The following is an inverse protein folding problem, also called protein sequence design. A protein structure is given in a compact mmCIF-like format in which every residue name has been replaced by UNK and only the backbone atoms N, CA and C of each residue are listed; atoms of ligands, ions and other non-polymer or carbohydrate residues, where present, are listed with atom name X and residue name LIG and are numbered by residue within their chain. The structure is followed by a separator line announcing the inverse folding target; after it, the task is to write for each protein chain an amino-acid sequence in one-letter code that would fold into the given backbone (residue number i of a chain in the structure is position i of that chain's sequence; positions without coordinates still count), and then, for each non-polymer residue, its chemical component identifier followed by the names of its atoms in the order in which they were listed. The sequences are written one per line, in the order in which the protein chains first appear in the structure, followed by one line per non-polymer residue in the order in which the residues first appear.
data_IF_229277086328
#
_entry.id   IF_229277086328
#
_cell.length_a   1.000
_cell.length_b   1.000
_cell.length_c   1.000
_cell.angle_alpha   90.00
_cell.angle_beta   90.00
_cell.angle_gamma   90.00
#
_symmetry.space_group_name_H-M   'P 1'
#
loop_
_entity.id
_entity.type
_entity.pdbx_description
1 polymer ?
#
# COMPACT_ATOMS: atom_id res chain seq x y z
N UNK A 1 -2.58 7.39 -10.57
CA UNK A 1 -1.50 7.23 -10.06
C UNK A 1 -2.08 7.77 -8.69
N UNK A 2 -1.51 7.27 -7.57
CA UNK A 2 -2.05 7.34 -6.09
C UNK A 2 -1.67 9.31 -5.59
N UNK A 3 -0.52 9.87 -6.07
CA UNK A 3 -0.49 11.06 -5.37
C UNK A 3 1.05 11.20 -4.54
N UNK A 4 1.20 12.09 -3.78
CA UNK A 4 2.63 12.13 -3.59
C UNK A 4 2.48 11.51 -1.84
N UNK A 5 3.61 11.40 -1.67
CA UNK A 5 3.87 10.60 0.08
C UNK A 5 3.99 11.52 0.88
N UNK A 6 4.13 12.76 0.47
CA UNK A 6 4.28 14.03 1.73
C UNK A 6 2.91 14.33 1.53
N UNK A 7 2.32 15.47 2.75
CA UNK A 7 2.72 15.00 3.82
C UNK A 7 2.53 13.79 4.50
N UNK A 8 3.03 13.08 5.23
CA UNK A 8 2.96 11.99 6.41
C UNK A 8 1.62 12.17 7.20
N UNK A 9 0.47 12.47 6.88
CA UNK A 9 -0.96 12.72 7.89
C UNK A 9 -1.42 12.04 7.02
N UNK A 10 -2.61 11.70 6.97
CA UNK A 10 -3.97 11.79 6.75
C UNK A 10 -5.02 12.41 5.45
N UNK A 11 -4.34 13.39 5.59
CA UNK A 11 -4.96 14.58 4.64
C UNK A 11 -4.34 14.54 3.57
N UNK A 12 -5.66 14.45 2.65
CA UNK A 12 -4.99 14.61 0.82
C UNK A 12 -5.90 15.37 0.53
N UNK A 13 -5.10 16.69 -0.36
CA UNK A 13 -6.15 17.43 -0.47
C UNK A 13 -6.94 17.62 -1.81
N UNK A 14 -6.54 16.96 -2.57
CA UNK A 14 -7.15 16.61 -3.92
C UNK A 14 -6.98 14.96 -4.54
N UNK A 15 -7.87 14.77 -4.69
CA UNK A 15 -8.78 13.00 -4.60
C UNK A 15 -9.58 13.12 -5.68
N UNK A 16 -9.34 12.11 -6.93
CA UNK A 16 -10.14 11.72 -8.12
C UNK A 16 -11.25 10.70 -7.48
N UNK A 17 -10.81 9.90 -6.42
CA UNK A 17 -11.62 9.03 -6.16
C UNK A 17 -11.42 8.49 -4.70
N UNK A 18 -12.56 8.45 -4.22
CA UNK A 18 -12.55 8.08 -2.60
C UNK A 18 -11.31 6.78 -2.43
N UNK A 19 -11.59 5.60 -3.33
CA UNK A 19 -10.37 4.47 -3.28
C UNK A 19 -9.02 5.03 -3.48
N UNK A 20 -8.96 5.94 -4.49
CA UNK A 20 -7.60 6.46 -4.73
C UNK A 20 -6.76 7.22 -3.28
N UNK A 21 -7.32 8.07 -2.57
CA UNK A 21 -7.16 8.75 -1.36
C UNK A 21 -7.09 7.82 0.15
N UNK A 22 -8.21 6.94 -0.03
CA UNK A 22 -7.26 6.38 1.42
C UNK A 22 -6.54 4.87 0.64
N UNK A 23 -6.24 4.68 -0.46
CA UNK A 23 -5.16 3.39 -0.81
C UNK A 23 -3.43 4.76 -0.67
N UNK A 24 -3.55 5.92 -1.03
CA UNK A 24 -2.70 6.87 -0.44
C UNK A 24 -2.36 7.14 0.57
N UNK A 25 -3.59 7.03 1.53
CA UNK A 25 -2.91 7.08 3.17
C UNK A 25 -2.82 6.19 4.03
N UNK A 26 -2.96 4.85 3.04
CA UNK A 26 -2.26 3.53 3.69
C UNK A 26 -0.84 3.60 2.92
N UNK A 27 -0.20 4.13 1.93
CA UNK A 27 0.65 3.96 1.58
C UNK A 27 2.02 4.93 2.30
N UNK A 28 1.20 6.67 2.82
CA UNK A 28 2.19 7.74 3.33
C UNK A 28 2.02 6.64 5.08
N UNK A 29 1.06 6.07 5.34
CA UNK A 29 1.18 5.13 6.97
C UNK A 29 2.57 4.07 6.93
N UNK A 30 2.69 3.38 5.54
CA UNK A 30 3.41 2.65 5.80
C UNK A 30 4.61 3.51 5.54
N UNK A 31 5.17 4.13 5.05
CA UNK A 31 5.98 5.33 4.83
C UNK A 31 6.59 6.01 6.39
N UNK A 32 5.45 6.43 6.83
CA UNK A 32 5.53 6.67 8.50
C UNK A 32 6.04 5.84 9.24
N UNK A 33 5.43 4.71 9.38
CA UNK A 33 6.19 3.58 10.08
C UNK A 33 7.57 2.97 9.59
N UNK A 34 8.22 3.55 7.86
CA UNK A 34 9.23 2.99 8.20
C UNK A 34 10.33 3.87 8.71
N UNK A 35 9.59 5.18 8.82
CA UNK A 35 10.59 6.57 9.04
C UNK A 35 10.73 7.04 11.10
N UNK A 36 9.57 6.21 11.17
CA UNK A 36 9.65 5.77 12.71
C UNK A 36 10.06 4.67 13.61
N UNK A 37 11.08 3.53 12.60
CA UNK A 37 11.52 2.93 12.71
C UNK A 37 11.29 2.07 13.56
N UNK A 38 9.16 1.28 13.14
CA UNK A 38 8.57 0.20 13.49
C UNK A 38 8.63 -0.60 12.57
N UNK A 39 8.64 -0.12 11.37
CA UNK A 39 9.05 -0.90 9.60
C UNK A 39 10.61 -1.32 9.58
N UNK A 40 10.94 -2.50 9.17
CA UNK A 40 12.07 -3.23 8.70
C UNK A 40 11.91 -3.39 6.95
N UNK A 41 13.28 -3.25 6.99
CA UNK A 41 13.49 -3.86 5.62
C UNK A 41 13.68 -5.89 5.26
N UNK A 42 13.43 -5.93 4.78
CA UNK A 42 12.71 -7.47 4.10
C UNK A 42 13.04 -7.74 3.21
N UNK A 43 13.48 -6.83 2.02
CA UNK A 43 14.00 -7.35 0.62
C UNK A 43 15.59 -7.01 0.31
N UNK A 44 15.93 -7.86 -0.76
CA UNK A 44 16.83 -7.51 -1.00
C UNK A 44 18.59 -8.22 -0.21
N UNK A 45 19.58 -8.64 -0.53
CA UNK A 45 21.10 -9.35 -0.73
C UNK A 45 20.68 -9.73 1.18
N UNK A 46 20.97 -7.94 1.70
CA UNK A 46 21.05 -7.17 2.91
C UNK A 46 19.60 -8.34 4.09
N UNK A 47 18.74 -8.97 3.21
CA UNK A 47 17.43 -9.25 4.09
C UNK A 47 17.25 -10.60 4.53
N UNK A 48 18.23 -11.22 3.31
CA UNK A 48 18.21 -12.56 3.38
C UNK A 48 18.52 -13.69 4.61
N UNK A 49 19.21 -13.35 5.54
CA UNK A 49 19.52 -13.66 6.88
C UNK A 49 18.63 -13.46 8.20
N UNK A 50 18.46 -11.59 7.84
CA UNK A 50 18.08 -10.53 9.27
C UNK A 50 17.36 -9.41 8.42
N UNK A 51 16.86 -9.05 9.08
CA UNK A 51 15.82 -7.34 8.72
C UNK A 51 17.00 -6.72 9.50
N UNK A 52 16.53 -5.34 8.24
CA UNK A 52 17.86 -4.29 8.91
C UNK A 52 16.58 -3.13 8.61
N UNK A 53 17.23 -1.67 9.77
CA UNK A 53 16.42 -0.96 9.32
C UNK A 53 16.80 0.01 8.37
N UNK A 54 15.45 0.05 7.68
CA UNK A 54 15.06 1.07 6.66
C UNK A 54 14.46 2.43 6.90
N UNK A 55 14.68 3.27 6.78
CA UNK A 55 14.36 4.91 7.05
C UNK A 55 12.84 5.18 5.64
N UNK A 56 13.88 4.84 4.65
CA UNK A 56 12.95 4.74 3.65
C UNK A 56 12.29 3.86 2.78
N UNK A 57 11.43 3.69 3.05
CA UNK A 57 10.80 2.24 2.39
C UNK A 57 11.09 2.18 1.09
N UNK A 58 11.02 1.08 0.39
CA UNK A 58 11.14 0.58 -0.90
C UNK A 58 9.89 -0.04 -1.33
N UNK A 59 9.36 0.86 -2.35
CA UNK A 59 7.72 0.55 -2.79
C UNK A 59 7.67 -0.94 -3.03
N UNK A 60 8.41 -2.07 -3.26
CA UNK A 60 8.63 -3.18 -4.25
C UNK A 60 8.52 -4.05 -3.17
N UNK A 61 8.62 -3.43 -1.93
CA UNK A 61 8.83 -4.38 -0.60
C UNK A 61 7.26 -5.04 -0.54
N UNK A 62 6.02 -3.94 -0.90
CA UNK A 62 4.62 -3.94 -0.36
C UNK A 62 3.71 -3.75 -2.13
N UNK A 63 2.64 -4.79 -1.52
CA UNK A 63 1.57 -5.00 -2.60
C UNK A 63 0.30 -4.56 -1.87
N UNK A 64 -0.32 -4.05 -2.32
CA UNK A 64 -1.86 -3.43 -1.64
C UNK A 64 -3.23 -4.22 -2.39
N UNK A 65 -3.50 -4.70 -1.71
CA UNK A 65 -4.51 -5.61 -1.95
C UNK A 65 -6.24 -5.02 -1.13
N UNK A 66 -7.37 -4.28 -1.98
CA UNK A 66 -8.79 -4.23 -1.31
C UNK A 66 -9.07 -5.11 -0.67
N UNK A 67 -9.46 -5.12 0.28
CA UNK A 67 -10.39 -5.62 1.17
C UNK A 67 -12.04 -5.22 1.32
N UNK A 68 -12.30 -4.05 1.92
CA UNK A 68 -13.32 -3.45 1.62
C UNK A 68 -13.99 -2.23 1.11
N UNK A 69 -14.66 -1.89 0.19
CA UNK A 69 -16.16 -2.66 0.40
C UNK A 69 -16.41 -3.87 -0.27
N UNK A 70 -15.69 -3.75 -1.61
CA UNK A 70 -15.25 -4.82 -2.24
C UNK A 70 -14.55 -4.89 -2.59
N UNK A 71 -14.23 -6.51 -2.20
CA UNK A 71 -12.35 -7.27 -2.55
C UNK A 71 -12.22 -6.97 -3.40
N UNK A 72 -10.75 -7.26 -3.73
CA UNK A 72 -9.97 -6.96 -5.19
C UNK A 72 -9.38 -8.55 -4.72
N UNK A 73 -9.78 -10.16 -5.27
CA UNK A 73 -9.56 -11.20 -5.34
C UNK A 73 -8.91 -12.11 -6.39
N UNK A 74 -9.29 -11.66 -6.82
CA UNK A 74 -8.79 -12.36 -8.54
C UNK A 74 -8.38 -11.35 -9.52
N UNK A 75 -7.47 -11.51 -10.56
CA UNK A 75 -6.97 -11.10 -11.89
C UNK A 75 -5.91 -9.97 -11.29
N UNK A 76 -4.96 -9.36 -12.64
CA UNK A 76 -3.75 -8.93 -12.13
C UNK A 76 -3.91 -7.82 -11.45
N UNK A 77 -4.86 -6.71 -11.22
CA UNK A 77 -4.80 -5.61 -10.09
C UNK A 77 -5.21 -6.03 -8.92
N UNK A 78 -5.51 -7.74 -8.46
CA UNK A 78 -5.81 -7.72 -7.44
C UNK A 78 -4.66 -7.58 -6.29
N UNK A 79 -3.49 -7.41 -6.51
CA UNK A 79 -2.62 -7.00 -5.76
C UNK A 79 -1.45 -6.04 -6.40
N UNK A 80 -2.46 -5.06 -6.62
CA UNK A 80 -1.58 -3.55 -6.94
C UNK A 80 -0.27 -3.43 -6.54
N UNK A 81 1.01 -3.21 -6.76
CA UNK A 81 2.05 -2.21 -6.54
C UNK A 81 1.83 -1.23 -6.38
N UNK A 82 2.48 -0.19 -4.89
CA UNK A 82 2.59 0.80 -4.84
C UNK A 82 3.12 1.28 -5.93
N UNK A 83 2.50 2.68 -6.44
CA UNK A 83 2.50 3.42 -7.71
C UNK A 83 1.74 3.08 -9.13
N UNK A 84 1.10 1.96 -8.56
CA UNK A 84 0.35 1.15 -10.39
C UNK A 84 -0.73 2.15 -10.36
N UNK A 85 -1.23 1.96 -11.79
CA UNK A 85 -2.18 2.88 -12.26
C UNK A 85 -3.88 2.52 -11.14
N UNK A 86 -4.43 3.31 -11.12
CA UNK A 86 -5.59 3.12 -10.04
C UNK A 86 -7.43 3.37 -10.48
N UNK A 87 -7.62 3.54 -12.29
CA UNK A 87 -8.62 4.12 -12.97
C UNK A 87 -9.13 2.50 -12.68
N UNK A 88 -8.77 1.70 -13.61
CA UNK A 88 -8.99 0.77 -14.29
C UNK A 88 -9.60 -0.28 -13.02
N UNK A 89 -8.71 -0.56 -11.88
CA UNK A 89 -8.67 -1.64 -10.80
C UNK A 89 -9.82 -0.85 -9.65
N UNK A 90 -9.95 0.41 -9.17
CA UNK A 90 -10.42 1.06 -8.69
C UNK A 90 -11.71 1.47 -8.95
N UNK A 91 -12.33 1.57 -10.05
CA UNK A 91 -13.81 1.70 -10.65
C UNK A 91 -14.87 1.27 -10.11
N UNK A 92 -15.63 1.92 -9.72
CA UNK A 92 -17.01 0.96 -9.25
C UNK A 92 -17.11 0.55 -7.58
N UNK A 93 -15.50 0.84 -6.99
CA UNK A 93 -15.13 -0.28 -5.92
C UNK A 93 -15.85 0.45 -4.69
N UNK A 94 -16.29 2.02 -4.99
CA UNK A 94 -16.92 2.90 -4.02
C UNK A 94 -18.02 2.60 -3.67
N UNK A 95 -19.65 3.15 -3.29
CA UNK A 95 -20.79 3.08 -3.28
C UNK A 95 -21.36 3.83 -2.23
N UNK A 96 -22.49 5.11 -2.41
CA UNK A 96 -23.34 5.35 -1.34
C UNK A 96 -23.67 4.78 0.19
N UNK A 97 -23.80 5.17 1.28
CA UNK A 97 -24.61 4.44 2.45
C UNK A 97 -23.26 3.37 2.85
N UNK A 98 -23.12 2.02 2.28
CA UNK A 98 -22.34 1.79 3.02
C UNK A 98 -21.12 1.25 2.13
N UNK A 99 -20.59 2.05 1.21
CA UNK A 99 -19.22 1.77 0.13
C UNK A 99 -18.09 2.63 0.48
N UNK A 100 -18.16 3.35 1.69
CA UNK A 100 -17.60 4.52 2.20
C UNK A 100 -16.20 4.05 3.22
N UNK A 101 -16.49 2.93 3.48
CA UNK A 101 -14.82 2.59 4.29
C UNK A 101 -14.07 1.19 3.73
N UNK A 102 -13.12 1.99 3.25
CA UNK A 102 -11.72 1.61 2.50
C UNK A 102 -11.04 0.49 3.70
N UNK A 103 -10.70 -0.93 2.95
CA UNK A 103 -10.30 -1.96 3.59
C UNK A 103 -8.96 -2.02 2.79
N UNK A 104 -7.86 -2.40 3.45
CA UNK A 104 -6.75 -2.81 2.63
C UNK A 104 -5.54 -3.88 3.02
N UNK A 105 -5.44 -5.10 2.74
CA UNK A 105 -4.77 -6.20 3.21
C UNK A 105 -3.22 -5.60 2.62
N UNK A 106 -2.34 -5.63 3.28
CA UNK A 106 -0.54 -5.24 3.22
C UNK A 106 0.02 -6.79 3.04
N UNK A 107 0.75 -6.66 1.41
CA UNK A 107 1.35 -7.80 1.32
C UNK A 107 2.59 -7.53 1.27
N UNK A 108 4.10 -7.71 2.04
CA UNK A 108 5.08 -7.51 2.22
C UNK A 108 5.58 -8.49 1.52
N UNK A 109 6.81 -8.55 1.14
CA UNK A 109 7.55 -9.41 0.46
C UNK A 109 8.93 -9.42 1.39
N UNK A 110 9.44 -10.87 1.81
CA UNK A 110 10.16 -11.27 2.16
C UNK A 110 11.08 -12.05 1.87
N UNK A 111 12.79 -11.55 1.73
CA UNK A 111 13.38 -12.43 0.90
C UNK A 111 14.20 -13.57 2.30
N UNK A 112 13.59 -14.87 1.69
CA UNK A 112 14.88 -15.55 2.86
C UNK A 112 15.86 -16.62 2.35
N UNK A 113 17.03 -16.90 3.23
CA UNK A 113 17.57 -18.13 2.83
C UNK A 113 16.98 -19.13 3.13
N UNK A 114 16.27 -19.74 2.19
CA UNK A 114 16.20 -21.41 2.16
C UNK A 114 17.11 -22.18 2.31
N UNK A 115 17.79 -22.73 3.46
CA UNK A 115 19.10 -23.46 3.58
C UNK A 115 18.37 -25.06 2.72
#
# INVERSE_FOLDING_TARGET
CNGSMYPLNGHVPAHVTPVQASRLVAERMLYKVHRQALAWGTMGSKALCHKYLMPVMRKQQYRLQMTNPIATVKGRYACAPIGATTIIPHTGKSFPVKGEDFGYLVWRKRNCCML
#
